data_IF_926027287951
#
_entry.id   IF_926027287951
#
_cell.length_a   1.000
_cell.length_b   1.000
_cell.length_c   1.000
_cell.angle_alpha   90.00
_cell.angle_beta   90.00
_cell.angle_gamma   90.00
#
_symmetry.space_group_name_H-M   'P 1'
#
loop_
_entity.id
_entity.type
_entity.pdbx_description
1 polymer ?
#
# COMPACT_ATOMS: atom_id res chain seq x y z
N UNK A 1 34.44 -44.42 -1.19
CA UNK A 1 32.98 -44.68 -0.22
C UNK A 1 33.21 -43.25 0.44
N UNK A 2 33.64 -41.83 -0.29
CA UNK A 2 34.50 -40.67 0.52
C UNK A 2 34.47 -39.52 -0.15
N UNK A 3 33.56 -39.34 -1.43
CA UNK A 3 33.35 -38.23 -2.09
C UNK A 3 32.13 -37.79 -2.45
N UNK A 4 31.34 -38.07 -1.68
CA UNK A 4 30.13 -37.18 -1.71
C UNK A 4 29.40 -36.74 -0.74
N UNK A 5 30.56 -35.92 0.05
CA UNK A 5 30.02 -34.87 1.00
C UNK A 5 30.89 -33.92 1.45
N UNK A 6 30.67 -33.01 0.07
CA UNK A 6 31.37 -31.89 0.09
C UNK A 6 30.54 -30.91 -1.02
N UNK A 7 29.37 -31.03 -1.05
CA UNK A 7 27.86 -30.32 -1.69
C UNK A 7 27.71 -29.13 -0.87
N UNK A 8 28.82 -28.52 -0.72
CA UNK A 8 28.65 -26.64 -0.35
C UNK A 8 27.66 -26.22 -0.70
N UNK A 9 26.43 -25.84 0.71
CA UNK A 9 25.25 -25.52 0.29
C UNK A 9 25.61 -23.92 0.40
N UNK A 10 25.89 -23.20 -0.96
CA UNK A 10 25.96 -22.05 -1.35
C UNK A 10 25.07 -21.15 -0.80
N UNK A 11 24.54 -20.82 0.11
CA UNK A 11 23.44 -19.64 0.68
C UNK A 11 23.19 -18.87 -0.87
N UNK A 12 21.92 -19.13 -1.60
CA UNK A 12 21.67 -18.15 -2.22
C UNK A 12 21.51 -16.94 -1.74
N UNK A 13 22.09 -16.10 -2.33
CA UNK A 13 22.19 -14.37 -2.07
C UNK A 13 20.73 -13.93 -2.97
N UNK A 14 19.45 -14.03 -3.00
CA UNK A 14 18.89 -13.94 -3.55
C UNK A 14 18.27 -12.34 -2.39
N UNK A 15 18.74 -12.04 -1.70
CA UNK A 15 18.03 -11.00 -0.61
C UNK A 15 18.69 -10.04 -0.79
N UNK A 16 20.11 -10.11 -1.26
CA UNK A 16 20.72 -8.80 -1.80
C UNK A 16 19.89 -7.87 -2.63
N UNK A 17 19.71 -8.43 -3.35
CA UNK A 17 19.41 -7.84 -4.78
C UNK A 17 18.07 -7.13 -4.44
N UNK A 18 17.05 -7.82 -4.00
CA UNK A 18 15.98 -7.17 -3.19
C UNK A 18 16.06 -6.17 -2.90
N UNK A 19 17.11 -5.71 -1.84
CA UNK A 19 16.93 -4.35 -1.01
C UNK A 19 17.48 -3.35 -1.62
N UNK A 20 18.62 -3.67 -2.33
CA UNK A 20 19.47 -2.42 -3.15
C UNK A 20 17.90 -1.84 -4.11
N UNK A 21 17.35 -2.47 -4.64
CA UNK A 21 16.31 -2.38 -5.74
C UNK A 21 15.08 -1.58 -4.76
N UNK A 22 15.00 -1.69 -3.72
CA UNK A 22 13.80 -0.59 -2.98
C UNK A 22 14.46 0.22 -2.42
N UNK A 23 15.57 0.58 -1.95
CA UNK A 23 16.37 1.48 -1.82
C UNK A 23 16.32 2.75 -3.10
N UNK A 24 16.99 2.18 -3.96
CA UNK A 24 17.16 2.66 -5.19
C UNK A 24 15.69 3.07 -5.40
N UNK A 25 14.68 2.77 -5.20
CA UNK A 25 13.00 3.22 -5.68
C UNK A 25 12.71 4.28 -4.74
N UNK A 26 12.92 3.93 -3.60
CA UNK A 26 12.85 5.22 -2.49
C UNK A 26 13.41 6.68 -2.63
N UNK A 27 14.60 6.50 -3.17
CA UNK A 27 15.55 7.60 -3.58
C UNK A 27 14.48 8.82 -4.15
N UNK A 28 14.02 8.72 -5.17
CA UNK A 28 12.79 9.71 -5.37
C UNK A 28 12.32 10.24 -4.61
N UNK A 29 11.12 9.24 -3.99
CA UNK A 29 9.88 10.23 -3.01
C UNK A 29 10.59 10.38 -1.78
N UNK A 30 12.09 9.91 -1.33
CA UNK A 30 11.95 10.44 0.09
C UNK A 30 12.81 11.92 -0.47
N UNK A 31 13.71 12.45 -1.47
CA UNK A 31 13.87 13.51 -1.91
C UNK A 31 12.70 14.51 -1.95
N UNK A 32 11.96 13.80 -2.80
CA UNK A 32 10.34 15.07 -2.78
C UNK A 32 10.11 15.12 -1.58
N UNK A 33 10.00 14.45 -0.69
CA UNK A 33 9.73 14.91 0.66
C UNK A 33 10.64 15.62 1.48
N UNK A 34 11.61 15.82 1.40
CA UNK A 34 12.72 16.71 1.75
C UNK A 34 12.31 17.73 0.95
N UNK A 35 12.30 17.89 -0.42
CA UNK A 35 12.49 18.97 -0.94
C UNK A 35 10.66 19.72 -0.64
N UNK A 36 9.71 19.14 -0.45
CA UNK A 36 8.25 19.52 0.14
C UNK A 36 8.52 20.37 1.61
N UNK A 37 9.27 18.93 2.39
CA UNK A 37 9.75 20.04 3.89
C UNK A 37 10.10 21.01 4.05
N UNK A 38 11.25 21.51 2.83
CA UNK A 38 12.11 23.07 2.94
C UNK A 38 11.06 23.64 2.48
N UNK A 39 10.32 23.16 0.73
CA UNK A 39 9.48 24.48 0.37
C UNK A 39 8.56 25.26 1.81
N UNK A 40 8.05 24.03 2.25
CA UNK A 40 6.94 24.15 3.21
C UNK A 40 7.35 25.01 4.66
N UNK A 41 8.72 24.73 5.09
CA UNK A 41 9.90 25.62 6.11
C UNK A 41 9.63 27.20 5.68
N UNK A 42 10.26 27.29 4.73
CA UNK A 42 10.62 28.58 3.96
C UNK A 42 9.43 29.25 3.64
N UNK A 43 8.19 28.69 4.36
CA UNK A 43 6.99 29.34 3.61
C UNK A 43 6.49 29.75 2.24
N UNK A 44 7.77 28.88 0.92
CA UNK A 44 7.61 29.29 -0.66
C UNK A 44 5.73 28.51 -0.82
N UNK A 45 5.33 28.13 0.36
CA UNK A 45 3.85 27.25 -0.51
C UNK A 45 2.46 28.00 1.20
N UNK A 46 1.40 27.85 0.19
CA UNK A 46 0.44 28.57 1.25
C UNK A 46 -0.27 27.10 1.97
N UNK A 47 0.25 27.76 3.90
CA UNK A 47 0.31 26.28 4.46
C UNK A 47 -1.62 25.84 4.70
N UNK A 48 -2.36 26.64 4.10
CA UNK A 48 -3.72 26.24 3.93
C UNK A 48 -3.86 25.90 2.48
N UNK A 49 -3.03 25.59 1.75
CA UNK A 49 -3.12 25.04 0.35
C UNK A 49 -2.60 23.50 0.82
N UNK A 50 -1.08 23.42 1.31
CA UNK A 50 0.01 22.63 1.21
C UNK A 50 0.57 22.73 2.54
N UNK A 51 -0.06 22.07 3.74
CA UNK A 51 0.10 21.73 5.37
C UNK A 51 2.16 20.75 4.62
N UNK A 52 2.96 21.34 5.65
CA UNK A 52 3.75 20.45 5.85
C UNK A 52 3.83 19.18 5.71
N UNK A 53 4.64 18.27 5.42
CA UNK A 53 4.62 17.23 5.34
C UNK A 53 4.37 16.46 6.80
N UNK A 54 5.17 16.78 7.87
CA UNK A 54 4.83 17.03 9.40
C UNK A 54 3.44 16.90 10.18
N UNK A 55 3.16 18.15 9.65
CA UNK A 55 1.45 18.44 9.90
C UNK A 55 0.61 17.59 9.14
N UNK A 56 0.84 16.99 7.95
CA UNK A 56 0.10 16.02 7.38
C UNK A 56 0.30 14.18 8.08
N UNK A 57 1.41 14.32 8.34
CA UNK A 57 1.48 12.97 9.60
C UNK A 57 0.68 13.21 10.62
N UNK A 58 1.21 14.46 11.49
CA UNK A 58 0.43 14.14 13.01
C UNK A 58 -1.39 14.55 12.55
N UNK A 59 -1.86 14.95 11.72
CA UNK A 59 -3.23 14.93 11.42
C UNK A 59 -3.66 13.57 10.95
N UNK A 60 -2.53 12.70 10.01
CA UNK A 60 -3.00 11.30 9.82
C UNK A 60 -3.30 10.48 11.00
N UNK A 61 -2.59 10.59 12.54
CA UNK A 61 -2.19 9.86 13.31
C UNK A 61 -3.31 10.16 14.46
N UNK A 62 -3.83 11.32 14.10
CA UNK A 62 -4.88 12.15 15.05
C UNK A 62 -6.13 11.77 14.54
N UNK A 63 -6.31 11.49 13.54
CA UNK A 63 -7.59 11.18 12.27
C UNK A 63 -7.89 9.67 12.65
N UNK A 64 -6.72 8.65 12.59
CA UNK A 64 -7.00 7.16 12.70
C UNK A 64 -7.37 7.06 14.55
N UNK A 65 -6.74 8.27 15.12
CA UNK A 65 -6.99 7.83 17.04
C UNK A 65 -8.55 8.48 17.13
N UNK A 66 -9.15 8.86 15.81
CA UNK A 66 -10.60 9.32 16.33
C UNK A 66 -11.66 8.18 15.81
N UNK A 67 -12.75 7.92 16.71
CA UNK A 67 -13.86 6.80 16.12
C UNK A 67 -14.52 7.02 15.01
N UNK A 68 -14.84 8.63 14.56
CA UNK A 68 -15.54 8.77 13.32
C UNK A 68 -14.54 7.96 12.20
N UNK A 69 -13.67 8.07 12.54
CA UNK A 69 -12.60 7.82 11.30
C UNK A 69 -12.65 6.32 10.55
N UNK A 70 -12.99 5.03 12.20
CA UNK A 70 -13.33 3.88 11.94
C UNK A 70 -14.76 3.62 11.85
N UNK A 71 -15.80 4.57 12.08
CA UNK A 71 -16.99 4.38 11.70
C UNK A 71 -16.84 4.39 10.10
N UNK A 72 -16.79 6.04 9.43
CA UNK A 72 -16.73 6.01 8.34
C UNK A 72 -16.03 4.72 7.02
N UNK A 73 -14.96 4.49 7.69
CA UNK A 73 -14.01 3.10 7.03
C UNK A 73 -14.82 2.41 7.04
N UNK A 74 -15.55 1.77 7.96
CA UNK A 74 -15.63 0.24 7.98
C UNK A 74 -17.17 0.19 7.31
N UNK A 75 -18.12 1.17 7.43
CA UNK A 75 -19.31 1.93 6.61
C UNK A 75 -18.74 1.64 5.30
N UNK A 76 -17.97 2.24 4.73
CA UNK A 76 -17.06 1.99 3.24
C UNK A 76 -16.87 0.55 3.22
N UNK A 77 -16.04 0.24 3.72
CA UNK A 77 -16.33 -1.56 3.63
C UNK A 77 -17.42 -2.62 3.54
N UNK A 78 -17.67 -2.12 4.73
CA UNK A 78 -19.52 -2.99 4.77
C UNK A 78 -19.85 -2.53 3.33
N UNK A 79 -20.37 -1.25 2.88
CA UNK A 79 -20.91 -1.32 1.24
C UNK A 79 -20.11 -1.99 0.02
N UNK A 80 -19.13 -2.04 -0.29
CA UNK A 80 -18.01 -2.27 -1.10
C UNK A 80 -18.28 -3.83 -0.87
N UNK A 81 -18.36 -4.75 -0.08
CA UNK A 81 -18.18 -6.10 0.27
C UNK A 81 -19.98 -6.45 0.22
N UNK A 82 -20.85 -5.88 0.26
CA UNK A 82 -22.13 -5.78 0.04
C UNK A 82 -22.60 -6.00 -1.11
N UNK A 83 -22.03 -4.56 -1.76
CA UNK A 83 -22.20 -4.57 -3.15
C UNK A 83 -20.91 -5.77 -4.22
N UNK A 84 -20.35 -6.22 -4.01
CA UNK A 84 -19.25 -7.46 -4.00
C UNK A 84 -19.90 -8.52 -4.19
N UNK A 85 -20.67 -8.79 -2.93
CA UNK A 85 -21.10 -10.34 -2.83
C UNK A 85 -22.37 -10.35 -3.82
N UNK A 86 -23.28 -9.13 -3.97
CA UNK A 86 -24.36 -9.19 -5.03
C UNK A 86 -23.84 -9.53 -6.30
N UNK A 87 -23.35 -8.57 -6.89
CA UNK A 87 -22.71 -8.68 -7.69
C UNK A 87 -21.97 -10.25 -8.26
N UNK A 88 -21.59 -10.51 -7.49
CA UNK A 88 -20.72 -11.83 -7.73
C UNK A 88 -21.77 -12.75 -7.55
N UNK A 89 -22.44 -13.19 -6.54
CA UNK A 89 -23.70 -13.86 -6.54
C UNK A 89 -24.44 -14.08 -7.88
N UNK A 90 -24.80 -13.00 -8.09
CA UNK A 90 -25.48 -12.63 -9.49
C UNK A 90 -24.91 -13.41 -10.72
N UNK A 91 -23.76 -12.48 -10.91
CA UNK A 91 -22.54 -13.30 -11.90
C UNK A 91 -22.44 -14.36 -11.63
N UNK A 92 -22.18 -14.94 -11.44
CA UNK A 92 -22.24 -16.72 -10.93
C UNK A 92 -23.35 -17.28 -11.40
N UNK A 93 -23.98 -16.79 -11.25
CA UNK A 93 -25.79 -17.15 -12.06
C UNK A 93 -25.78 -17.00 -12.72
N UNK A 94 -25.76 -15.75 -13.55
CA UNK A 94 -25.81 -15.63 -14.88
C UNK A 94 -24.91 -16.39 -15.74
N UNK A 95 -23.39 -16.92 -15.53
CA UNK A 95 -22.55 -17.53 -15.85
C UNK A 95 -22.58 -18.95 -16.02
N UNK A 96 -23.60 -19.27 -15.14
CA UNK A 96 -23.70 -20.73 -14.60
C UNK A 96 -24.79 -20.95 -15.95
N UNK A 97 -25.87 -20.45 -15.72
CA UNK A 97 -27.17 -19.83 -17.28
C UNK A 97 -26.78 -19.89 -18.25
N UNK A 98 -25.67 -19.42 -18.72
CA UNK A 98 -25.10 -19.13 -19.65
C UNK A 98 -24.34 -20.19 -20.58
N UNK A 99 -23.58 -20.36 -19.41
CA UNK A 99 -22.62 -21.40 -19.81
C UNK A 99 -22.83 -22.91 -19.70
N UNK A 100 -24.17 -23.20 -19.03
CA UNK A 100 -24.99 -24.58 -19.16
C UNK A 100 -26.02 -24.75 -20.29
N UNK A 101 -26.67 -23.42 -20.87
CA UNK A 101 -27.28 -23.09 -22.04
C UNK A 101 -26.56 -23.56 -23.39
N UNK A 102 -26.34 -24.93 -23.59
CA UNK A 102 -25.82 -25.48 -25.07
C UNK A 102 -27.12 -26.06 -25.77
#
# INVERSE_FOLDING_TARGET
>A
MTDFILEKHRPTSVFKIKIKRVVHALILPLFFIVLWNIASVQHWLDPKLIPSPLTVLINAIHSVSQISFWQGFIASIARNLSGYLLGASLGVIFGVVLGTSR
#
